data_IF_164695351519
#
_entry.id   IF_164695351519
#
_cell.length_a   1.000
_cell.length_b   1.000
_cell.length_c   1.000
_cell.angle_alpha   90.00
_cell.angle_beta   90.00
_cell.angle_gamma   90.00
#
_symmetry.space_group_name_H-M   'P 1'
#
loop_
_entity.id
_entity.type
_entity.pdbx_description
1 polymer ?
#
# COMPACT_ATOMS: atom_id res chain seq x y z
N UNK A 1 -14.02 -12.51 28.59
CA UNK A 1 -14.79 -11.16 29.30
C UNK A 1 -14.70 -10.25 28.85
N UNK A 2 -13.07 -9.82 28.57
CA UNK A 2 -13.18 -8.32 28.13
C UNK A 2 -14.02 -8.02 26.64
N UNK A 3 -13.85 -9.06 25.85
CA UNK A 3 -14.59 -8.56 24.44
C UNK A 3 -15.87 -8.07 25.11
N UNK A 4 -16.56 -8.99 25.60
CA UNK A 4 -18.18 -8.56 25.94
C UNK A 4 -18.37 -7.17 26.44
N UNK A 5 -17.51 -6.79 27.43
CA UNK A 5 -17.89 -5.39 27.90
C UNK A 5 -17.60 -4.29 26.27
N UNK A 6 -16.38 -4.76 25.59
CA UNK A 6 -16.49 -3.68 24.84
C UNK A 6 -17.30 -3.64 23.50
N UNK A 7 -18.15 -4.76 23.34
CA UNK A 7 -19.31 -4.79 22.87
C UNK A 7 -20.83 -4.17 23.23
N UNK A 8 -20.58 -4.14 24.86
CA UNK A 8 -21.65 -3.22 25.17
C UNK A 8 -21.18 -1.93 25.20
N UNK A 9 -20.53 -1.63 25.20
CA UNK A 9 -19.54 0.01 25.06
C UNK A 9 -19.50 0.07 23.75
N UNK A 10 -19.46 -0.56 22.78
CA UNK A 10 -19.34 -0.21 21.40
C UNK A 10 -21.11 -0.15 20.94
N UNK A 11 -22.24 -0.50 21.33
CA UNK A 11 -23.30 -0.54 21.24
C UNK A 11 -24.10 0.83 21.50
N UNK A 12 -23.41 1.45 22.34
CA UNK A 12 -24.21 2.79 23.15
C UNK A 12 -23.13 3.76 22.14
N UNK A 13 -22.05 3.34 21.13
CA UNK A 13 -21.57 4.50 20.44
C UNK A 13 -19.98 4.68 20.33
N UNK A 14 -19.47 3.84 21.52
CA UNK A 14 -17.86 4.22 21.51
C UNK A 14 -16.99 3.12 20.78
N UNK A 15 -16.42 4.82 19.97
CA UNK A 15 -15.60 3.78 19.07
C UNK A 15 -14.20 3.42 19.26
N UNK A 16 -13.66 3.70 20.70
CA UNK A 16 -12.60 3.01 21.34
C UNK A 16 -13.01 1.40 21.23
N UNK A 17 -14.10 1.08 21.98
CA UNK A 17 -14.78 -0.01 22.21
C UNK A 17 -14.68 -0.87 20.53
N UNK A 18 -14.96 -0.12 19.44
CA UNK A 18 -14.84 -0.54 18.31
C UNK A 18 -13.78 -0.62 17.74
N UNK A 19 -12.84 -0.16 18.15
CA UNK A 19 -11.25 -0.46 17.52
C UNK A 19 -10.60 -1.35 18.15
N UNK A 20 -11.13 -1.72 19.90
CA UNK A 20 -10.94 -3.07 20.30
C UNK A 20 -11.29 -4.16 20.05
N UNK A 21 -12.56 -3.80 19.49
CA UNK A 21 -12.80 -5.24 19.06
C UNK A 21 -12.85 -5.22 17.64
N UNK A 22 -12.39 -4.45 16.66
CA UNK A 22 -11.34 -4.77 15.82
C UNK A 22 -10.35 -5.13 15.86
N UNK A 23 -9.45 -5.01 16.58
CA UNK A 23 -8.26 -5.57 16.52
C UNK A 23 -7.96 -6.55 17.28
N UNK A 24 -8.75 -7.23 18.52
CA UNK A 24 -9.30 -8.40 18.84
C UNK A 24 -9.37 -9.58 17.34
N UNK A 25 -10.46 -9.10 16.54
CA UNK A 25 -10.37 -9.93 15.40
C UNK A 25 -9.65 -9.97 14.42
N UNK A 26 -8.82 -9.12 14.58
CA UNK A 26 -7.48 -8.67 13.48
C UNK A 26 -5.95 -9.77 14.14
N UNK A 27 -5.95 -9.87 15.86
CA UNK A 27 -5.08 -10.39 16.31
C UNK A 27 -5.39 -12.05 16.69
N UNK A 28 -6.61 -11.99 16.48
CA UNK A 28 -7.12 -13.64 17.30
C UNK A 28 -6.95 -13.44 19.03
N UNK A 29 -6.78 -12.12 19.72
CA UNK A 29 -6.73 -11.54 21.10
C UNK A 29 -8.09 -11.79 22.14
N UNK A 30 -8.20 -13.04 22.47
CA UNK A 30 -9.86 -13.41 23.22
C UNK A 30 -11.10 -13.22 22.64
N UNK A 31 -10.58 -13.69 21.23
CA UNK A 31 -12.06 -13.88 20.47
C UNK A 31 -11.99 -15.71 20.23
N UNK A 32 -12.65 -16.47 20.81
CA UNK A 32 -12.73 -18.14 20.74
C UNK A 32 -12.61 -18.68 19.25
N UNK A 33 -13.08 -17.91 18.11
CA UNK A 33 -12.86 -17.92 16.81
C UNK A 33 -11.40 -17.75 16.20
N UNK A 34 -10.34 -17.26 16.98
CA UNK A 34 -8.82 -17.05 16.00
C UNK A 34 -9.19 -15.82 15.45
N UNK A 35 -8.26 -15.66 14.60
CA UNK A 35 -8.37 -14.18 14.00
C UNK A 35 -8.81 -14.17 12.74
N UNK A 36 -9.69 -13.58 12.67
CA UNK A 36 -10.90 -13.32 11.58
C UNK A 36 -10.75 -11.94 11.18
N UNK A 37 -9.97 -11.87 10.12
CA UNK A 37 -9.66 -10.67 9.66
C UNK A 37 -10.91 -9.70 8.83
N UNK A 38 -11.81 -10.79 7.84
CA UNK A 38 -12.89 -10.38 7.35
C UNK A 38 -13.70 -9.34 8.53
N UNK A 39 -14.03 -9.95 9.93
CA UNK A 39 -14.59 -9.29 10.67
C UNK A 39 -14.18 -8.56 11.38
N UNK A 40 -13.02 -7.88 11.09
CA UNK A 40 -12.29 -6.83 11.67
C UNK A 40 -12.30 -5.74 10.87
N UNK A 41 -12.08 -6.09 9.60
CA UNK A 41 -12.61 -4.72 8.28
C UNK A 41 -13.90 -4.64 8.82
N UNK A 42 -15.04 -5.53 8.91
CA UNK A 42 -16.44 -4.57 9.20
C UNK A 42 -16.53 -3.73 10.24
N UNK A 43 -15.86 -4.25 11.26
CA UNK A 43 -15.97 -3.46 12.59
C UNK A 43 -14.80 -2.07 12.40
N UNK A 44 -13.59 -1.70 11.80
CA UNK A 44 -13.45 -1.01 11.46
C UNK A 44 -13.72 0.21 10.58
N UNK A 45 -14.70 -0.71 9.54
CA UNK A 45 -15.59 -0.20 8.78
C UNK A 45 -16.43 0.86 9.63
N UNK A 46 -17.19 0.33 10.62
CA UNK A 46 -17.94 1.08 11.25
C UNK A 46 -17.21 1.80 12.14
N UNK A 47 -15.74 1.82 12.70
CA UNK A 47 -15.63 3.02 13.26
C UNK A 47 -15.18 3.99 12.68
N UNK A 48 -14.84 3.78 11.22
CA UNK A 48 -14.29 5.02 9.95
C UNK A 48 -15.65 5.67 10.20
N UNK A 49 -16.49 5.24 10.04
CA UNK A 49 -17.94 6.07 9.69
C UNK A 49 -18.04 7.15 10.66
N UNK A 50 -17.52 6.75 11.85
CA UNK A 50 -17.50 7.61 12.83
C UNK A 50 -16.52 8.50 13.17
N UNK A 51 -15.89 8.73 11.93
CA UNK A 51 -13.84 9.54 12.09
C UNK A 51 -12.78 8.81 12.83
N UNK A 52 -13.12 8.13 13.06
CA UNK A 52 -12.29 7.37 13.72
C UNK A 52 -10.72 6.80 12.69
N UNK A 53 -9.79 8.13 12.73
CA UNK A 53 -8.53 8.25 12.72
C UNK A 53 -7.86 6.77 12.37
N UNK A 54 -7.75 6.02 13.79
CA UNK A 54 -6.90 5.00 13.41
C UNK A 54 -7.58 3.57 12.73
N UNK A 55 -9.33 4.08 12.80
CA UNK A 55 -10.04 2.52 11.67
C UNK A 55 -9.76 3.11 10.57
N UNK A 56 -9.57 4.66 10.10
CA UNK A 56 -9.13 4.91 8.15
C UNK A 56 -7.66 3.98 8.01
N UNK A 57 -6.43 4.40 9.37
CA UNK A 57 -5.64 3.75 9.26
C UNK A 57 -5.16 2.26 8.74
N UNK A 58 -5.77 1.54 9.75
CA UNK A 58 -5.96 0.38 9.99
C UNK A 58 -6.61 -0.49 8.50
N UNK A 59 -8.13 0.30 7.81
CA UNK A 59 -8.48 -0.30 6.55
C UNK A 59 -7.74 0.56 5.53
N UNK A 60 -6.91 1.64 5.80
CA UNK A 60 -5.86 1.64 4.54
C UNK A 60 -4.80 0.49 4.53
N UNK A 61 -4.21 -0.16 5.70
CA UNK A 61 -2.91 -1.25 5.82
C UNK A 61 -3.53 -2.09 5.28
N UNK A 62 -4.76 -2.78 5.94
CA UNK A 62 -5.69 -3.52 5.27
C UNK A 62 -5.92 -4.06 3.90
N UNK A 63 -6.31 -2.83 2.75
CA UNK A 63 -6.28 -2.35 1.52
C UNK A 63 -5.11 -2.68 0.69
N UNK A 64 -4.09 -2.04 1.65
CA UNK A 64 -2.24 -2.01 0.74
C UNK A 64 -1.84 -3.88 1.01
N UNK A 65 -2.35 -4.58 1.99
CA UNK A 65 -1.51 -5.84 2.17
C UNK A 65 -3.03 -6.72 1.76
N UNK A 66 -4.29 -6.77 1.08
CA UNK A 66 -5.30 -7.71 0.83
C UNK A 66 -5.41 -8.61 2.34
N UNK A 67 -5.34 -7.51 3.42
CA UNK A 67 -5.44 -8.43 4.53
C UNK A 67 -7.43 -8.69 5.06
N UNK A 68 -8.03 -9.81 4.76
CA UNK A 68 -9.20 -9.91 5.25
C UNK A 68 -9.96 -8.73 3.92
N UNK A 69 -9.88 -8.21 2.71
CA UNK A 69 -10.03 -7.23 2.30
C UNK A 69 -9.55 -7.17 0.65
N UNK A 70 -9.94 -7.01 -0.69
CA UNK A 70 -8.93 -6.78 -1.87
C UNK A 70 -8.11 -6.20 -1.73
N UNK A 71 -6.92 -6.72 -2.20
CA UNK A 71 -5.84 -5.12 -2.15
C UNK A 71 -6.09 -4.38 -3.41
N UNK A 72 -6.56 -3.42 -2.80
CA UNK A 72 -6.44 -2.08 -3.73
C UNK A 72 -5.58 -0.75 -2.85
N UNK A 73 -4.59 -0.62 -3.84
CA UNK A 73 -3.51 0.51 -3.51
C UNK A 73 -3.85 1.98 -3.47
N UNK A 74 -5.02 1.68 -4.96
CA UNK A 74 -5.74 3.44 -4.77
C UNK A 74 -6.64 3.67 -3.51
N UNK A 75 -7.48 2.54 -3.43
CA UNK A 75 -8.66 2.71 -1.84
C UNK A 75 -7.48 2.86 -0.57
N UNK A 76 -6.61 2.32 -0.56
CA UNK A 76 -5.33 2.54 0.77
C UNK A 76 -4.92 3.83 0.74
N UNK A 77 -4.52 4.44 -0.34
CA UNK A 77 -4.05 5.76 -0.50
C UNK A 77 -5.46 6.84 0.04
N UNK A 78 -6.47 6.14 -0.57
CA UNK A 78 -7.80 7.21 0.03
C UNK A 78 -8.05 7.15 1.23
N UNK A 79 -8.09 6.11 2.00
CA UNK A 79 -7.79 5.70 3.50
C UNK A 79 -6.87 6.96 4.32
N UNK A 80 -5.33 6.86 3.93
CA UNK A 80 -4.81 7.36 4.25
C UNK A 80 -4.85 8.64 4.24
N UNK A 81 -5.17 9.46 3.29
CA UNK A 81 -5.58 10.72 2.92
C UNK A 81 -7.00 11.25 3.64
N UNK A 82 -7.71 10.38 4.07
CA UNK A 82 -8.74 10.64 5.23
C UNK A 82 -8.29 10.93 6.80
N UNK A 83 -7.50 10.19 6.58
CA UNK A 83 -6.48 10.08 7.95
C UNK A 83 -5.82 11.60 8.23
N UNK A 84 -4.88 12.24 7.01
CA UNK A 84 -4.62 13.32 7.34
C UNK A 84 -5.78 14.74 7.16
N UNK A 85 -6.97 14.22 6.97
CA UNK A 85 -7.88 15.37 6.75
C UNK A 85 -8.75 15.38 8.64
N UNK A 86 -9.06 13.92 9.07
CA UNK A 86 -9.04 13.78 10.17
C UNK A 86 -8.61 14.14 11.32
N UNK A 87 -7.17 13.83 11.64
CA UNK A 87 -6.49 14.15 12.66
C UNK A 87 -4.76 14.79 11.78
N UNK A 88 -4.42 15.66 11.60
CA UNK A 88 -3.12 16.10 11.38
C UNK A 88 -2.14 16.05 11.80
N UNK A 89 -2.17 15.05 13.78
CA UNK A 89 -0.92 14.97 14.07
C UNK A 89 -0.63 13.69 13.89
N UNK A 90 -1.45 12.66 13.11
CA UNK A 90 -0.87 11.55 12.45
C UNK A 90 -0.11 11.98 10.75
N UNK A 91 0.41 12.93 10.67
CA UNK A 91 0.95 13.28 9.60
C UNK A 91 2.10 12.52 9.21
N UNK A 92 2.88 12.39 10.60
CA UNK A 92 3.86 11.29 10.18
C UNK A 92 4.14 10.52 9.81
N UNK A 93 3.22 9.33 10.69
CA UNK A 93 3.20 8.22 9.99
C UNK A 93 1.92 7.85 8.63
N UNK A 94 1.52 8.47 8.74
CA UNK A 94 0.35 8.56 7.57
C UNK A 94 1.70 9.02 6.46
N UNK A 95 2.40 10.08 5.71
CA UNK A 95 2.89 10.43 4.89
C UNK A 95 4.36 9.00 4.84
N UNK A 96 4.34 8.68 5.85
CA UNK A 96 5.57 7.20 5.78
C UNK A 96 4.71 6.25 5.17
N UNK A 97 3.86 5.97 5.36
CA UNK A 97 2.78 4.83 4.83
C UNK A 97 2.58 5.22 3.49
N UNK A 98 2.24 6.59 2.91
CA UNK A 98 2.29 7.18 1.85
C UNK A 98 3.03 6.98 1.02
N UNK A 99 4.62 7.28 1.59
CA UNK A 99 5.90 6.72 0.43
C UNK A 99 6.21 5.71 0.04
N UNK A 100 6.00 4.87 1.27
CA UNK A 100 5.83 3.28 1.12
C UNK A 100 4.95 2.47 0.39
N UNK A 101 3.76 3.12 0.15
CA UNK A 101 2.45 2.70 -1.04
C UNK A 101 3.08 3.21 -2.45
N UNK A 102 3.46 4.66 -2.16
CA UNK A 102 3.98 4.62 -3.79
C UNK A 102 5.45 3.83 -4.20
N UNK A 103 6.24 3.66 -3.40
CA UNK A 103 7.14 2.83 -3.56
C UNK A 103 6.79 1.28 -4.03
N UNK A 104 5.68 1.02 -3.29
CA UNK A 104 5.65 -0.57 -3.40
C UNK A 104 4.50 -0.60 -4.81
N UNK A 105 3.91 0.63 -5.65
CA UNK A 105 3.36 0.94 -6.94
C UNK A 105 4.25 0.85 -7.87
N UNK A 106 5.52 1.72 -7.66
CA UNK A 106 6.25 1.78 -8.79
C UNK A 106 6.97 0.79 -8.74
N UNK A 107 7.02 -0.31 -7.70
CA UNK A 107 8.30 -1.72 -7.72
C UNK A 107 7.15 -2.82 -8.79
N UNK A 108 5.43 -2.78 -8.43
CA UNK A 108 4.98 -3.42 -8.91
C UNK A 108 5.12 -2.77 -10.47
N UNK A 109 4.70 -1.83 -10.83
CA UNK A 109 4.59 -1.67 -12.30
C UNK A 109 6.09 -1.64 -12.74
N UNK A 110 6.82 -1.91 -12.32
CA UNK A 110 8.67 -2.10 -12.82
C UNK A 110 9.00 -3.87 -12.85
N UNK A 111 8.18 -4.66 -11.96
CA UNK A 111 8.14 -6.17 -12.12
C UNK A 111 7.33 -6.42 -13.31
N UNK A 112 6.34 -5.52 -13.78
CA UNK A 112 5.00 -6.00 -14.41
C UNK A 112 5.37 -5.67 -15.85
N UNK A 113 6.49 -4.29 -16.16
CA UNK A 113 7.20 -4.37 -17.59
C UNK A 113 8.39 -5.23 -17.51
N UNK A 114 8.73 -5.98 -16.67
CA UNK A 114 10.37 -6.80 -16.93
C UNK A 114 9.36 -7.83 -17.17
N UNK A 115 8.54 -8.47 -16.54
CA UNK A 115 7.64 -9.58 -17.19
C UNK A 115 7.30 -9.78 -18.76
N UNK A 116 6.92 -8.57 -18.83
CA UNK A 116 6.46 -8.09 -20.50
C UNK A 116 7.32 -8.47 -21.50
N UNK A 117 8.55 -7.76 -20.85
CA UNK A 117 9.70 -7.80 -21.44
C UNK A 117 10.34 -9.83 -21.65
N UNK A 118 10.23 -10.12 -20.95
CA UNK A 118 10.36 -11.80 -20.40
C UNK A 118 9.77 -12.47 -21.40
N UNK A 119 8.42 -12.34 -21.74
CA UNK A 119 7.56 -12.72 -22.71
C UNK A 119 7.82 -12.19 -23.66
N UNK A 120 8.34 -11.03 -24.41
CA UNK A 120 8.83 -10.65 -25.49
C UNK A 120 9.97 -11.21 -25.96
N UNK A 121 10.72 -11.36 -25.19
CA UNK A 121 11.56 -11.81 -25.34
C UNK A 121 11.73 -13.96 -25.65
N UNK A 122 10.93 -14.64 -24.68
CA UNK A 122 10.39 -15.38 -25.37
C UNK A 122 9.86 -16.14 -26.53
N UNK A 123 8.71 -15.07 -26.64
CA UNK A 123 8.07 -15.18 -27.78
C UNK A 123 9.07 -14.96 -29.05
N UNK A 124 10.28 -13.97 -29.19
CA UNK A 124 10.98 -13.96 -29.57
C UNK A 124 12.39 -15.21 -30.17
N UNK A 125 12.52 -15.56 -29.24
CA UNK A 125 12.90 -17.20 -29.37
C UNK A 125 12.13 -18.14 -29.64
N UNK A 126 10.92 -17.94 -29.97
CA UNK A 126 10.19 -18.83 -31.04
C UNK A 126 9.94 -18.58 -32.52
N UNK A 127 10.01 -17.04 -32.61
CA UNK A 127 10.31 -16.58 -34.03
C UNK A 127 11.59 -17.04 -34.34
N UNK A 128 11.51 -18.29 -34.95
CA UNK A 128 13.46 -18.56 -35.75
C UNK A 128 13.88 -17.14 -36.82
N UNK A 129 13.82 -15.66 -36.26
CA UNK A 129 14.56 -14.98 -37.64
C UNK A 129 15.35 -14.06 -36.97
N UNK A 130 16.40 -13.88 -37.50
CA UNK A 130 17.47 -13.35 -36.76
C UNK A 130 17.27 -11.47 -36.55
N UNK A 131 16.31 -10.97 -37.38
CA UNK A 131 15.66 -9.26 -37.38
C UNK A 131 15.08 -9.14 -36.03
N UNK A 132 14.47 -10.59 -35.49
CA UNK A 132 13.95 -10.47 -34.06
C UNK A 132 14.98 -10.57 -32.91
N UNK A 133 16.27 -11.03 -33.13
CA UNK A 133 17.02 -11.41 -32.21
C UNK A 133 18.25 -9.60 -31.92
N UNK A 134 18.18 -9.10 -32.35
CA UNK A 134 18.32 -7.53 -32.67
C UNK A 134 17.96 -6.76 -32.48
N UNK A 135 16.38 -7.02 -32.78
CA UNK A 135 15.51 -6.01 -32.51
C UNK A 135 15.59 -6.29 -30.38
N UNK A 136 15.65 -7.05 -29.78
CA UNK A 136 15.34 -7.94 -28.48
C UNK A 136 16.42 -6.45 -28.26
N UNK A 137 17.45 -7.42 -27.71
CA UNK A 137 19.41 -6.90 -27.87
C UNK A 137 19.29 -5.42 -27.77
N UNK A 138 18.27 -4.97 -28.70
CA UNK A 138 18.51 -3.35 -28.79
C UNK A 138 17.56 -2.93 -27.90
N UNK A 139 16.51 -3.45 -27.38
CA UNK A 139 15.08 -3.25 -26.34
C UNK A 139 15.93 -2.99 -25.10
N UNK A 140 16.17 -4.33 -24.80
CA UNK A 140 17.38 -4.30 -23.33
C UNK A 140 18.58 -3.37 -23.17
N UNK A 141 19.16 -3.32 -24.22
CA UNK A 141 20.34 -2.16 -24.25
C UNK A 141 19.47 -1.02 -23.98
N UNK A 142 18.18 -0.23 -24.38
CA UNK A 142 17.33 0.69 -24.30
C UNK A 142 17.00 0.72 -22.76
N UNK A 143 16.18 -0.35 -22.28
CA UNK A 143 15.70 0.06 -21.05
C UNK A 143 17.21 -0.35 -20.10
N UNK A 144 18.55 -0.69 -19.65
CA UNK A 144 19.29 -0.50 -19.51
C UNK A 144 19.78 0.82 -19.39
N UNK A 145 20.19 1.31 -20.85
CA UNK A 145 20.27 3.02 -20.81
C UNK A 145 19.03 4.49 -19.80
N UNK A 146 17.79 3.67 -20.04
CA UNK A 146 16.57 4.63 -19.40
C UNK A 146 16.94 4.24 -18.15
N UNK A 147 17.24 2.96 -17.45
CA UNK A 147 17.12 2.85 -15.84
C UNK A 147 18.55 3.43 -15.15
N UNK A 148 19.30 3.40 -16.03
CA UNK A 148 21.05 4.57 -15.57
C UNK A 148 20.69 5.98 -15.99
N UNK A 149 20.12 6.53 -16.53
CA UNK A 149 19.47 7.79 -16.74
C UNK A 149 18.51 8.23 -15.83
N UNK A 150 17.70 7.52 -15.48
CA UNK A 150 16.88 7.67 -13.65
C UNK A 150 17.43 7.58 -12.75
N UNK A 151 18.81 6.84 -12.98
CA UNK A 151 19.59 6.72 -11.68
C UNK A 151 20.84 8.37 -11.54
N UNK A 152 21.05 8.37 -12.51
CA UNK A 152 21.59 9.84 -12.83
C UNK A 152 20.95 10.84 -12.34
N UNK A 153 19.47 10.97 -13.29
CA UNK A 153 19.07 12.39 -12.53
C UNK A 153 17.92 12.35 -11.40
N UNK A 154 18.43 10.86 -10.93
CA UNK A 154 17.77 10.84 -9.03
C UNK A 154 19.09 11.40 -8.37
N UNK A 155 20.53 10.83 -8.62
CA UNK A 155 21.51 11.64 -7.98
C UNK A 155 21.43 13.42 -7.80
N UNK A 156 21.47 13.67 -9.26
CA UNK A 156 21.34 15.07 -9.87
C UNK A 156 20.41 16.08 -8.84
N UNK A 157 19.09 14.96 -8.46
CA UNK A 157 17.92 15.82 -7.81
C UNK A 157 18.85 15.49 -6.24
N UNK A 158 19.43 14.47 -5.91
CA UNK A 158 19.94 14.78 -4.35
C UNK A 158 21.47 15.64 -4.00
N UNK A 159 21.81 16.37 -5.29
CA UNK A 159 23.11 16.85 -5.31
C UNK A 159 22.51 18.12 -5.38
N UNK A 160 21.46 18.59 -4.86
CA UNK A 160 21.18 20.42 -5.13
C UNK A 160 21.21 20.92 -3.95
N UNK A 161 22.48 21.84 -3.54
CA UNK A 161 22.25 22.27 -2.59
C UNK A 161 21.11 23.40 -2.11
N UNK A 162 20.73 23.34 -1.10
CA UNK A 162 20.10 24.11 -0.57
C UNK A 162 20.41 25.47 -0.69
N UNK A 163 20.12 26.18 -1.66
CA UNK A 163 19.86 27.57 -2.16
C UNK A 163 19.44 28.34 -0.91
N UNK A 164 19.98 29.59 -0.31
CA UNK A 164 19.68 29.64 1.15
C UNK A 164 18.35 31.04 0.58
N UNK A 165 17.57 31.01 1.39
CA UNK A 165 16.37 32.72 1.28
C UNK A 165 17.19 33.42 2.14
N UNK A 166 17.82 34.55 1.64
CA UNK A 166 17.84 35.66 1.91
C UNK A 166 17.25 36.31 1.88
#
# INVERSE_FOLDING_TARGET
RAIHYHRLAADQGNVRSLLRIGDAYYFGNGVDAGVDRNKSAVVYLQASQKRSAQAMFNLGTMHEHGLGLPKDLHLAKRYYDMVLSSDPKAWVPVKLALLKLQAHAWLEERIQAENGLWWAIRLGHAARSPDLMLAGACGVLLAVVVCLRGLVSLFALLDRPARGRA
#
